data_IF_211729466453
#
_entry.id   IF_211729466453
#
_cell.length_a   1.000
_cell.length_b   1.000
_cell.length_c   1.000
_cell.angle_alpha   90.00
_cell.angle_beta   90.00
_cell.angle_gamma   90.00
#
_symmetry.space_group_name_H-M   'P 1'
#
loop_
_entity.id
_entity.type
_entity.pdbx_description
1 polymer ?
#
# COMPACT_ATOMS: atom_id res chain seq x y z
N UNK A 1 -1.41 44.21 -8.74
CA UNK A 1 -0.25 43.16 -8.91
C UNK A 1 -0.64 41.76 -9.29
N UNK A 2 0.12 41.54 -10.08
CA UNK A 2 -0.51 39.94 -10.81
C UNK A 2 0.97 39.44 -10.39
N UNK A 3 0.30 38.03 -9.71
CA UNK A 3 1.44 37.14 -10.01
C UNK A 3 1.80 36.39 -11.11
N UNK A 4 3.09 36.12 -11.57
CA UNK A 4 3.34 35.45 -12.96
C UNK A 4 3.19 34.33 -12.68
N UNK A 5 2.02 33.63 -14.24
CA UNK A 5 1.90 32.38 -14.25
C UNK A 5 2.70 31.17 -14.49
N UNK A 6 1.95 30.23 -13.57
CA UNK A 6 2.66 28.84 -13.09
C UNK A 6 2.58 27.90 -14.23
N UNK A 7 3.38 27.91 -15.57
CA UNK A 7 3.21 26.94 -16.84
C UNK A 7 3.07 25.36 -16.38
N UNK A 8 1.91 24.77 -16.93
CA UNK A 8 0.76 23.75 -16.33
C UNK A 8 2.70 22.98 -16.83
N UNK A 9 3.22 22.38 -16.23
CA UNK A 9 4.13 20.67 -16.40
C UNK A 9 2.90 20.13 -17.39
N UNK A 10 2.86 19.56 -18.37
CA UNK A 10 2.01 18.38 -18.89
C UNK A 10 2.57 17.14 -17.90
N UNK A 11 1.65 16.04 -17.79
CA UNK A 11 1.99 14.92 -17.34
C UNK A 11 3.27 14.41 -17.61
N UNK A 12 4.20 14.46 -16.90
CA UNK A 12 5.79 13.63 -17.18
C UNK A 12 5.23 11.91 -17.46
N UNK A 13 5.63 11.41 -18.95
CA UNK A 13 4.99 9.60 -19.07
C UNK A 13 5.57 9.62 -17.86
N UNK A 14 4.77 8.41 -17.05
CA UNK A 14 4.82 7.99 -16.05
C UNK A 14 5.74 6.60 -17.11
N UNK A 15 7.09 6.92 -16.91
CA UNK A 15 7.94 5.70 -16.95
C UNK A 15 7.78 4.50 -15.88
N UNK A 16 6.81 3.72 -16.29
CA UNK A 16 7.20 2.30 -15.38
C UNK A 16 8.34 1.43 -16.19
N UNK A 17 9.49 1.49 -15.83
CA UNK A 17 10.75 1.86 -16.24
C UNK A 17 11.03 0.37 -16.58
N UNK A 18 10.76 0.01 -17.64
CA UNK A 18 10.90 -1.14 -18.76
C UNK A 18 12.01 -2.94 -18.10
N UNK A 19 12.33 -2.46 -17.09
CA UNK A 19 13.25 -2.58 -16.43
C UNK A 19 12.70 -4.42 -15.64
N UNK A 20 13.79 -5.67 -16.49
CA UNK A 20 12.91 -6.93 -16.39
C UNK A 20 12.60 -6.78 -15.06
N UNK A 21 12.20 -7.73 -14.24
CA UNK A 21 11.28 -8.27 -13.25
C UNK A 21 12.81 -8.58 -12.05
N UNK A 22 13.75 -7.82 -11.17
CA UNK A 22 15.06 -7.64 -10.84
C UNK A 22 15.48 -6.89 -10.49
N UNK A 23 15.47 -5.33 -11.26
CA UNK A 23 16.17 -4.73 -11.17
C UNK A 23 16.21 -2.99 -10.65
N UNK A 24 14.62 -3.11 -10.19
CA UNK A 24 14.52 -1.88 -9.11
C UNK A 24 14.54 -1.71 -7.98
N UNK A 25 15.63 -1.49 -7.27
CA UNK A 25 15.40 -0.73 -5.93
C UNK A 25 14.84 -2.42 -4.94
N UNK A 26 15.25 -2.99 -5.29
CA UNK A 26 15.00 -4.19 -4.23
C UNK A 26 16.57 -4.40 -2.94
N UNK A 27 15.51 -3.55 -2.03
CA UNK A 27 16.24 -3.89 -0.25
C UNK A 27 16.73 -5.19 -0.26
N UNK A 28 18.23 -5.67 0.19
CA UNK A 28 18.06 -6.42 -0.08
C UNK A 28 17.91 -7.06 1.55
N UNK A 29 17.12 -8.33 1.38
CA UNK A 29 16.10 -9.40 2.73
C UNK A 29 16.95 -9.13 3.89
N UNK A 30 18.11 -8.93 3.57
CA UNK A 30 19.13 -9.03 4.88
C UNK A 30 18.87 -7.08 5.64
N UNK A 31 18.83 -5.86 5.08
CA UNK A 31 19.13 -5.00 4.95
C UNK A 31 16.81 -4.38 5.72
N UNK A 32 15.91 -5.14 5.32
CA UNK A 32 14.64 -5.34 5.60
C UNK A 32 14.47 -5.50 6.93
N UNK A 33 13.77 -4.14 7.41
CA UNK A 33 13.06 -4.05 8.62
C UNK A 33 12.61 -5.14 9.02
N UNK A 34 11.10 -5.86 8.25
CA UNK A 34 10.32 -6.66 7.85
C UNK A 34 10.44 -8.00 8.29
N UNK A 35 12.06 -8.41 7.85
CA UNK A 35 12.31 -9.83 7.44
C UNK A 35 12.97 -9.89 8.47
N UNK A 36 13.87 -8.93 9.42
CA UNK A 36 14.25 -8.68 10.51
C UNK A 36 12.94 -9.06 11.85
N UNK A 37 12.32 -8.60 11.36
CA UNK A 37 11.17 -8.55 12.67
C UNK A 37 10.49 -10.09 12.14
N UNK A 38 10.13 -10.48 11.02
CA UNK A 38 9.55 -11.96 11.03
C UNK A 38 11.28 -13.14 11.29
N UNK A 39 12.15 -12.98 11.36
CA UNK A 39 13.17 -13.51 11.96
C UNK A 39 13.02 -13.43 13.43
N UNK A 40 13.04 -12.75 14.31
CA UNK A 40 12.53 -12.37 15.85
C UNK A 40 13.74 -11.38 15.96
N UNK A 41 14.97 -10.66 15.45
CA UNK A 41 15.85 -10.10 15.28
C UNK A 41 15.32 -8.59 15.91
N UNK A 42 14.38 -7.99 15.60
CA UNK A 42 13.90 -7.56 15.97
C UNK A 42 11.92 -7.08 16.21
N UNK A 43 12.01 -6.78 17.87
CA UNK A 43 11.04 -6.95 18.44
C UNK A 43 9.72 -6.27 17.61
N UNK A 44 8.69 -6.82 17.96
CA UNK A 44 6.98 -6.17 17.52
C UNK A 44 6.32 -6.66 18.36
N UNK A 45 5.05 -5.66 18.32
CA UNK A 45 3.98 -5.90 18.96
C UNK A 45 3.17 -6.63 18.36
N UNK A 46 3.38 -8.14 18.27
CA UNK A 46 2.55 -9.12 17.19
C UNK A 46 1.23 -9.18 17.73
N UNK A 47 0.04 -9.47 17.02
CA UNK A 47 -1.67 -9.48 17.24
C UNK A 47 -2.03 -10.92 16.14
N UNK A 48 -0.88 -11.35 15.49
CA UNK A 48 -1.65 -12.68 14.54
C UNK A 48 -0.75 -12.99 13.54
N UNK A 49 -0.58 -14.23 13.70
CA UNK A 49 0.16 -14.66 12.88
C UNK A 49 0.08 -16.59 12.06
N UNK A 50 0.34 -16.85 11.37
CA UNK A 50 0.24 -17.77 10.61
C UNK A 50 1.67 -18.44 9.82
N UNK A 51 1.65 -19.59 9.31
CA UNK A 51 2.88 -19.86 8.29
C UNK A 51 3.71 -18.93 7.78
N UNK A 52 2.59 -18.25 6.97
CA UNK A 52 2.54 -17.12 5.90
C UNK A 52 2.45 -15.49 5.75
N UNK A 53 1.68 -15.38 7.08
CA UNK A 53 1.48 -14.13 7.37
C UNK A 53 1.67 -13.60 8.73
N UNK A 54 2.23 -12.08 8.75
CA UNK A 54 3.05 -12.05 10.43
C UNK A 54 1.37 -9.95 10.48
N UNK A 55 0.76 -10.09 11.52
CA UNK A 55 0.04 -9.04 11.79
C UNK A 55 0.81 -7.95 13.10
N UNK A 56 1.34 -7.05 13.25
CA UNK A 56 1.70 -6.43 14.24
C UNK A 56 2.14 -4.83 13.99
N UNK A 57 1.30 -4.00 14.97
CA UNK A 57 1.16 -2.63 15.36
C UNK A 57 2.59 -1.90 14.94
N UNK A 58 1.89 -0.82 14.36
CA UNK A 58 3.11 0.32 13.59
C UNK A 58 3.37 0.92 14.65
N UNK A 59 5.16 1.29 14.51
CA UNK A 59 5.51 1.73 15.86
C UNK A 59 5.64 3.36 15.98
N UNK A 60 4.94 3.55 14.73
CA UNK A 60 4.72 5.59 14.48
C UNK A 60 2.79 5.06 13.80
N UNK A 61 1.94 4.81 14.54
CA UNK A 61 0.75 4.82 13.98
C UNK A 61 0.22 6.39 13.54
N UNK A 62 -0.69 6.14 12.38
CA UNK A 62 -1.18 7.20 12.07
C UNK A 62 -2.25 7.39 13.06
N UNK A 63 -2.91 6.05 13.35
CA UNK A 63 -4.06 6.42 14.66
C UNK A 63 -4.04 5.19 15.70
N UNK A 64 -4.02 5.06 16.91
CA UNK A 64 -4.10 4.35 17.68
C UNK A 64 -4.88 2.90 17.31
N UNK A 65 -3.75 1.99 17.24
CA UNK A 65 -4.26 0.83 16.70
C UNK A 65 -4.05 0.46 15.09
N UNK A 66 -3.17 1.26 15.02
CA UNK A 66 -2.52 0.73 13.37
C UNK A 66 -1.74 -0.18 13.25
N UNK A 67 -1.97 -0.75 12.24
CA UNK A 67 -1.48 -2.35 12.26
C UNK A 67 -0.86 -2.62 10.57
N UNK A 68 0.64 -3.29 10.50
CA UNK A 68 0.76 -3.91 9.62
C UNK A 68 0.81 -5.03 9.31
N UNK A 69 -0.06 -5.46 8.13
CA UNK A 69 -0.59 -6.69 7.67
C UNK A 69 1.15 -7.27 6.70
N UNK A 70 1.71 -8.42 6.84
CA UNK A 70 2.50 -8.51 6.41
C UNK A 70 2.79 -9.81 5.51
N UNK A 71 3.19 -10.46 4.27
CA UNK A 71 3.48 -12.24 4.37
C UNK A 71 5.11 -11.67 4.85
N UNK A 72 5.49 -12.78 5.61
CA UNK A 72 6.61 -13.24 5.96
C UNK A 72 8.05 -13.75 4.63
N UNK A 73 7.59 -14.18 3.66
CA UNK A 73 8.22 -13.98 2.26
C UNK A 73 8.30 -12.69 2.07
N UNK A 74 9.52 -12.64 1.04
CA UNK A 74 9.85 -11.05 1.17
C UNK A 74 9.59 -10.80 -0.38
N UNK A 75 8.60 -9.86 -0.23
CA UNK A 75 8.15 -9.16 -1.75
C UNK A 75 8.59 -7.76 -2.05
N UNK A 76 8.71 -7.16 -2.52
CA UNK A 76 8.98 -6.16 -2.63
C UNK A 76 7.35 -4.86 -2.43
N UNK A 77 6.59 -5.38 -3.21
CA UNK A 77 5.14 -4.99 -3.15
C UNK A 77 3.82 -5.35 -3.51
N UNK A 78 3.17 -5.05 -4.04
CA UNK A 78 1.99 -6.16 -4.26
C UNK A 78 2.12 -6.77 -6.01
N UNK A 79 3.09 -6.00 -6.63
CA UNK A 79 3.16 -6.39 -8.29
C UNK A 79 4.15 -7.58 -8.03
N UNK A 80 4.69 -7.92 -7.00
CA UNK A 80 5.88 -9.08 -6.85
C UNK A 80 5.03 -10.13 -6.06
N UNK A 81 4.01 -10.02 -4.91
CA UNK A 81 3.15 -11.08 -5.14
C UNK A 81 2.80 -11.67 -6.04
N UNK A 82 3.33 -13.48 -5.34
CA UNK A 82 2.57 -14.65 -5.96
C UNK A 82 1.39 -14.47 -5.82
N UNK A 83 0.26 -15.04 -6.67
CA UNK A 83 -1.62 -15.13 -6.23
C UNK A 83 -1.51 -15.46 -5.00
N UNK A 84 -1.09 -17.07 -4.80
CA UNK A 84 -1.41 -17.79 -4.18
C UNK A 84 -1.08 -17.23 -2.37
N UNK A 85 0.18 -16.02 -2.17
CA UNK A 85 0.81 -15.17 -1.47
C UNK A 85 -0.24 -13.99 -1.43
N UNK A 86 -0.47 -13.41 -2.06
CA UNK A 86 -1.77 -12.41 -2.23
C UNK A 86 -2.94 -12.96 -1.58
N UNK A 87 -3.45 -14.22 -1.60
CA UNK A 87 -4.78 -14.46 -1.07
C UNK A 87 -4.74 -14.60 0.23
N UNK A 88 -3.57 -15.57 0.81
CA UNK A 88 -3.35 -15.47 1.90
C UNK A 88 -3.24 -14.22 3.04
N UNK A 89 -2.46 -13.20 2.35
CA UNK A 89 -1.75 -12.16 2.87
C UNK A 89 -3.66 -11.02 3.14
N UNK A 90 -4.45 -11.15 1.96
CA UNK A 90 -5.86 -10.91 1.97
C UNK A 90 -6.46 -11.63 2.76
N UNK A 91 -6.79 -12.65 2.93
CA UNK A 91 -7.45 -13.69 4.17
C UNK A 91 -7.48 -12.94 5.24
N UNK A 92 -5.90 -12.51 5.74
CA UNK A 92 -5.45 -12.29 7.54
C UNK A 92 -6.24 -10.82 7.68
N UNK A 93 -7.03 -9.89 6.52
CA UNK A 93 -7.38 -8.74 6.47
C UNK A 93 -8.41 -8.54 7.46
N UNK A 94 -9.74 -9.39 7.07
CA UNK A 94 -10.75 -9.14 8.06
C UNK A 94 -10.75 -9.29 9.48
N UNK A 95 -10.28 -11.06 10.14
CA UNK A 95 -9.85 -11.29 11.30
C UNK A 95 -9.32 -10.27 12.09
N UNK A 96 -7.96 -9.40 11.78
CA UNK A 96 -7.35 -8.52 12.58
C UNK A 96 -8.09 -7.42 12.32
N UNK A 97 -8.60 -6.80 11.21
CA UNK A 97 -9.58 -5.54 11.04
C UNK A 97 -10.13 -5.73 12.18
N UNK A 98 -11.24 -7.03 12.20
CA UNK A 98 -12.32 -6.47 13.31
C UNK A 98 -11.97 -6.53 14.92
N UNK A 99 -10.39 -7.38 14.98
CA UNK A 99 -10.16 -7.46 16.37
C UNK A 99 -9.44 -6.33 16.99
N UNK A 100 -8.67 -5.84 15.73
CA UNK A 100 -7.90 -4.03 16.32
C UNK A 100 -9.41 -3.43 16.19
N UNK A 101 -9.78 -2.93 15.44
CA UNK A 101 -11.46 -2.17 15.26
C UNK A 101 -11.95 -2.60 17.08
N UNK A 102 -12.27 -3.77 17.13
CA UNK A 102 -13.14 -4.42 18.50
C UNK A 102 -11.74 -3.58 19.68
N UNK A 103 -10.82 -3.95 19.32
CA UNK A 103 -9.92 -3.49 20.82
C UNK A 103 -9.85 -1.85 21.27
N UNK A 104 -10.00 -0.58 19.49
CA UNK A 104 -9.73 0.68 19.57
C UNK A 104 -11.29 0.94 20.23
N UNK A 105 -12.31 0.15 19.97
CA UNK A 105 -13.65 0.93 19.95
C UNK A 105 -13.72 1.87 18.60
N UNK A 106 -12.64 1.75 17.80
CA UNK A 106 -13.02 2.40 16.41
C UNK A 106 -14.37 2.04 15.79
N UNK A 107 -14.88 2.96 14.84
CA UNK A 107 -16.32 2.83 14.06
C UNK A 107 -15.89 2.63 12.55
N UNK A 108 -14.87 2.55 12.19
CA UNK A 108 -14.47 2.40 10.96
C UNK A 108 -12.87 1.71 10.43
N UNK A 109 -12.47 1.86 9.35
CA UNK A 109 -10.88 0.92 9.00
C UNK A 109 -10.14 1.54 7.90
N UNK A 110 -9.19 1.97 7.16
CA UNK A 110 -8.46 1.76 6.53
C UNK A 110 -7.97 0.63 6.01
N UNK A 111 -8.11 0.66 4.79
CA UNK A 111 -6.85 -0.73 4.33
C UNK A 111 -6.21 -0.17 3.44
N UNK A 112 -4.89 0.22 3.08
CA UNK A 112 -4.36 0.58 2.41
C UNK A 112 -2.78 -0.24 1.89
N UNK A 113 -2.29 0.02 0.78
CA UNK A 113 -0.82 -0.15 0.42
C UNK A 113 -0.52 0.53 -0.16
N UNK A 114 0.78 1.05 -0.48
CA UNK A 114 1.42 1.78 -1.35
C UNK A 114 2.02 0.86 -2.24
N UNK A 115 1.88 1.63 -3.12
CA UNK A 115 3.17 0.66 -3.87
C UNK A 115 4.26 1.54 -5.24
N UNK A 116 5.96 1.32 -4.55
CA UNK A 116 6.83 2.25 -5.17
C UNK A 116 6.61 3.84 -4.42
N UNK A 117 7.63 4.38 -4.45
CA UNK A 117 8.07 5.42 -3.87
C UNK A 117 6.93 6.98 -4.27
N UNK A 118 6.40 6.76 -5.31
CA UNK A 118 5.76 7.71 -5.55
C UNK A 118 4.35 7.56 -5.09
N UNK A 119 3.73 6.49 -4.58
CA UNK A 119 2.30 6.43 -4.03
C UNK A 119 2.76 6.11 -2.35
N UNK A 120 4.85 6.51 -1.73
CA UNK A 120 4.26 6.59 -0.39
C UNK A 120 4.95 5.14 -0.19
N UNK A 121 5.52 4.39 -0.56
CA UNK A 121 6.08 3.32 0.43
C UNK A 121 7.23 3.73 0.43
N UNK A 122 7.44 3.45 1.64
CA UNK A 122 9.31 3.75 2.30
C UNK A 122 9.86 2.42 2.89
N UNK A 123 9.02 1.03 3.45
CA UNK A 123 9.47 -0.04 3.28
C UNK A 123 9.39 -0.87 2.30
N UNK A 124 10.48 -1.47 1.43
CA UNK A 124 10.11 -2.20 -0.16
C UNK A 124 10.01 -3.61 0.61
N UNK A 125 8.71 -3.94 1.50
CA UNK A 125 8.34 -5.40 1.92
C UNK A 125 7.14 -5.01 1.90
N UNK A 126 6.28 -5.79 1.13
CA UNK A 126 4.71 -5.95 1.26
C UNK A 126 3.88 -5.83 2.34
N UNK A 127 3.39 -4.81 2.36
CA UNK A 127 2.31 -4.46 3.52
C UNK A 127 0.99 -3.94 3.57
N UNK A 128 -0.11 -4.10 4.20
CA UNK A 128 -1.32 -3.40 4.28
C UNK A 128 -1.63 -3.05 5.75
N UNK A 129 -1.74 -1.67 5.26
CA UNK A 129 -1.59 -1.04 6.82
C UNK A 129 -3.62 -1.03 6.90
N UNK A 130 -3.46 -1.32 8.24
CA UNK A 130 -5.13 -1.23 8.79
C UNK A 130 -5.06 0.06 10.00
N UNK A 131 -5.67 0.60 9.65
CA UNK A 131 -5.85 2.28 10.13
C UNK A 131 -7.01 2.55 10.88
N UNK A 132 -7.35 1.97 12.22
CA UNK A 132 -8.57 2.56 12.95
C UNK A 132 -9.23 3.71 12.78
N UNK A 133 -10.20 4.23 12.53
CA UNK A 133 -11.03 5.45 12.34
C UNK A 133 -12.25 5.55 13.28
N UNK A 134 -12.37 7.21 13.28
CA UNK A 134 -13.50 7.36 14.12
C UNK A 134 -13.98 8.44 13.61
N UNK A 135 -15.41 9.05 14.32
CA UNK A 135 -16.22 9.77 13.23
C UNK A 135 -15.26 11.57 13.80
N UNK A 136 -15.10 12.40 13.10
CA UNK A 136 -14.29 13.41 12.99
C UNK A 136 -12.87 13.26 13.90
N UNK A 137 -12.01 12.66 13.66
CA UNK A 137 -10.54 11.52 13.61
C UNK A 137 -9.84 12.77 12.79
N UNK A 138 -10.61 13.57 11.90
CA UNK A 138 -9.62 14.55 11.15
C UNK A 138 -9.38 13.91 9.90
N UNK A 139 -9.50 13.00 9.39
CA UNK A 139 -9.05 12.21 8.17
C UNK A 139 -10.09 13.54 6.66
N UNK A 140 -9.10 13.65 6.01
CA UNK A 140 -9.09 14.04 4.79
C UNK A 140 -8.99 12.63 3.83
N UNK A 141 -10.15 12.71 3.41
CA UNK A 141 -9.94 11.54 1.73
C UNK A 141 -9.92 12.07 0.44
N UNK A 142 -9.55 11.32 -0.36
CA UNK A 142 -8.47 11.83 -1.68
C UNK A 142 -9.37 13.32 -2.16
N UNK A 143 -9.06 14.52 -2.51
CA UNK A 143 -9.30 15.47 -3.33
C UNK A 143 -9.99 14.96 -4.65
N UNK A 144 -10.98 15.01 -5.20
CA UNK A 144 -11.40 14.73 -6.76
C UNK A 144 -10.31 15.59 -7.43
N UNK A 145 -10.14 15.05 -8.40
CA UNK A 145 -9.55 15.55 -9.70
C UNK A 145 -10.19 15.03 -10.86
N UNK A 146 -11.06 15.52 -11.89
CA UNK A 146 -12.14 15.08 -12.71
C UNK A 146 -11.38 15.30 -13.70
N UNK A 147 -12.14 14.20 -14.58
CA UNK A 147 -11.37 14.49 -16.16
C UNK A 147 -11.58 15.81 -16.71
N UNK A 148 -10.54 15.71 -17.92
CA UNK A 148 -11.20 17.26 -18.72
C UNK A 148 -12.09 17.11 -19.13
N UNK A 149 -12.74 15.49 -19.85
CA UNK A 149 -13.93 15.42 -20.38
C UNK A 149 -13.77 13.69 -20.64
N UNK A 150 -15.22 13.72 -21.06
CA UNK A 150 -15.49 11.87 -21.36
C UNK A 150 -14.52 10.98 -22.28
N UNK A 151 -13.84 11.98 -23.51
CA UNK A 151 -13.09 11.26 -24.68
C UNK A 151 -11.72 11.07 -24.02
N UNK A 152 -10.99 11.85 -22.82
CA UNK A 152 -9.82 11.51 -22.05
C UNK A 152 -10.40 10.45 -21.56
N UNK A 153 -11.44 10.19 -20.42
CA UNK A 153 -11.81 9.24 -19.51
C UNK A 153 -11.44 7.82 -20.60
N UNK A 154 -12.45 7.96 -22.12
CA UNK A 154 -12.62 6.87 -22.77
C UNK A 154 -10.84 6.33 -23.22
N UNK A 155 -10.15 7.32 -23.79
CA UNK A 155 -8.56 7.08 -24.48
C UNK A 155 -8.16 6.31 -23.41
N UNK A 156 -8.33 6.79 -22.22
CA UNK A 156 -7.36 6.21 -21.03
C UNK A 156 -7.63 4.61 -20.67
N UNK A 157 -9.34 4.53 -20.92
CA UNK A 157 -10.06 2.76 -20.47
C UNK A 157 -8.75 2.31 -21.68
N UNK A 158 -9.18 2.80 -23.00
CA UNK A 158 -8.72 2.26 -24.07
C UNK A 158 -7.45 1.59 -23.91
N UNK A 159 -6.21 2.29 -23.76
CA UNK A 159 -5.24 2.11 -23.52
C UNK A 159 -4.60 0.86 -22.55
N UNK A 160 -5.50 1.08 -21.14
CA UNK A 160 -5.45 0.50 -20.15
C UNK A 160 -5.77 -0.84 -20.80
N UNK A 161 -6.71 -1.23 -21.43
CA UNK A 161 -7.29 -2.65 -21.93
C UNK A 161 -6.32 -3.15 -22.99
N UNK A 162 -5.36 -2.32 -23.93
CA UNK A 162 -4.56 -2.74 -24.59
C UNK A 162 -3.65 -3.41 -23.71
N UNK A 163 -2.67 -2.65 -22.51
CA UNK A 163 -1.54 -3.05 -21.87
C UNK A 163 -2.00 -4.33 -21.34
N UNK A 164 -3.75 -4.44 -20.69
CA UNK A 164 -4.04 -5.91 -20.01
C UNK A 164 -4.40 -7.10 -21.50
N UNK A 165 -3.81 -6.97 -22.55
CA UNK A 165 -4.31 -7.48 -23.67
C UNK A 165 -5.52 -7.94 -23.71
N UNK A 166 -6.50 -7.02 -23.85
CA UNK A 166 -8.14 -6.90 -23.60
C UNK A 166 -8.32 -6.58 -24.86
N UNK A 167 -8.95 -6.99 -25.96
CA UNK A 167 -8.63 -6.31 -27.44
C UNK A 167 -10.82 -5.51 -26.88
#
# INVERSE_FOLDING_TARGET
MRLPGRQSAGPNPVSFHDDAPGEVGIMPEADCIFCKIVKGDIPCARIYETEHVLAFLDVAPVAPGHTLVIPKAHYANLFDLPEEEGRRLFAALAPVGRAIMAATGASGINVQMNNYESAGQVVFHAHLHLIPRRAGDGLALWPGQPYPDGATMEALARAARQALGAA
#
